data_IF_715947724884
#
_entry.id   IF_715947724884
#
_cell.length_a   1.000
_cell.length_b   1.000
_cell.length_c   1.000
_cell.angle_alpha   90.00
_cell.angle_beta   90.00
_cell.angle_gamma   90.00
#
_symmetry.space_group_name_H-M   'P 1'
#
loop_
_entity.id
_entity.type
_entity.pdbx_description
1 polymer ?
#
# COMPACT_ATOMS: atom_id res chain seq x y z
N UNK A 1 -56.63 2.46 -2.86
CA UNK A 1 -55.65 2.72 -3.02
C UNK A 1 -54.18 3.85 -2.70
N UNK A 2 -54.96 4.64 -1.72
CA UNK A 2 -54.44 5.81 -1.26
C UNK A 2 -53.91 5.27 -0.17
N UNK A 3 -54.35 4.48 0.58
CA UNK A 3 -54.12 3.75 2.00
C UNK A 3 -52.29 2.91 1.57
N UNK A 4 -52.46 2.38 0.28
CA UNK A 4 -51.18 1.49 -0.12
C UNK A 4 -49.89 2.62 -0.41
N UNK A 5 -50.02 3.70 -0.54
CA UNK A 5 -49.34 4.43 -1.11
C UNK A 5 -48.59 5.29 -0.05
N UNK A 6 -49.30 5.63 1.13
CA UNK A 6 -49.09 6.13 2.43
C UNK A 6 -48.46 4.98 3.16
N UNK A 7 -48.46 3.99 2.88
CA UNK A 7 -47.86 2.59 3.85
C UNK A 7 -46.15 2.41 2.82
N UNK A 8 -46.59 2.56 1.54
CA UNK A 8 -45.39 2.85 0.59
C UNK A 8 -44.49 4.12 0.84
N UNK A 9 -44.94 5.06 1.24
CA UNK A 9 -43.77 5.73 1.26
C UNK A 9 -43.39 6.03 3.12
N UNK A 10 -44.35 5.82 4.04
CA UNK A 10 -43.96 5.06 5.43
C UNK A 10 -42.59 4.35 5.78
N UNK A 11 -42.43 2.99 4.59
CA UNK A 11 -40.94 2.43 4.68
C UNK A 11 -40.15 3.27 3.91
N UNK A 12 -40.27 3.75 3.07
CA UNK A 12 -39.15 4.26 2.52
C UNK A 12 -38.68 5.57 3.51
N UNK A 13 -39.50 5.96 4.10
CA UNK A 13 -38.86 7.22 5.42
C UNK A 13 -38.22 6.29 6.63
N UNK A 14 -38.69 4.61 6.83
CA UNK A 14 -37.61 3.64 7.64
C UNK A 14 -36.12 3.11 7.07
N UNK A 15 -36.19 2.95 5.75
CA UNK A 15 -35.10 2.81 5.16
C UNK A 15 -33.63 3.24 5.11
N UNK A 16 -34.43 5.21 4.74
CA UNK A 16 -32.86 6.28 4.25
C UNK A 16 -31.86 5.77 6.44
N UNK A 17 -32.31 5.57 7.25
CA UNK A 17 -31.30 5.52 8.13
C UNK A 17 -30.79 3.96 8.71
N UNK A 18 -30.27 3.22 7.98
CA UNK A 18 -29.50 1.89 7.91
C UNK A 18 -28.11 2.41 6.89
N UNK A 19 -27.87 3.18 7.12
CA UNK A 19 -26.73 3.65 6.30
C UNK A 19 -25.85 3.72 7.14
N UNK A 20 -24.72 2.71 7.48
CA UNK A 20 -23.19 2.48 7.81
C UNK A 20 -23.06 3.04 8.93
N UNK A 21 -22.75 2.66 10.52
CA UNK A 21 -22.19 3.05 11.90
C UNK A 21 -20.84 3.45 11.00
N UNK A 22 -20.49 4.62 11.71
CA UNK A 22 -19.79 5.86 11.42
C UNK A 22 -18.26 4.77 11.84
N UNK A 23 -18.69 4.46 13.18
CA UNK A 23 -17.64 3.97 14.03
C UNK A 23 -17.05 2.46 13.72
N UNK A 24 -17.02 1.82 12.25
CA UNK A 24 -16.65 1.05 11.75
C UNK A 24 -15.12 0.64 11.95
N UNK A 25 -14.68 -0.21 12.76
CA UNK A 25 -12.99 -0.55 13.26
C UNK A 25 -12.37 -0.48 11.86
N UNK A 26 -12.84 -1.28 10.75
CA UNK A 26 -11.89 -1.65 9.25
C UNK A 26 -11.77 -0.20 8.67
N UNK A 27 -12.72 0.87 8.80
CA UNK A 27 -13.23 2.25 7.99
C UNK A 27 -11.95 2.96 9.10
N UNK A 28 -11.95 2.92 10.58
CA UNK A 28 -10.86 3.63 10.93
C UNK A 28 -9.25 3.15 10.96
N UNK A 29 -9.29 1.68 10.65
CA UNK A 29 -8.17 1.08 10.75
C UNK A 29 -7.53 1.63 9.01
N UNK A 30 -8.20 1.84 7.95
CA UNK A 30 -7.80 2.40 6.77
C UNK A 30 -7.60 3.44 6.85
N UNK A 31 -8.41 4.22 7.34
CA UNK A 31 -8.14 5.68 7.58
C UNK A 31 -7.12 6.13 8.19
N UNK A 32 -6.59 5.65 9.16
CA UNK A 32 -5.52 5.98 10.03
C UNK A 32 -4.35 5.15 9.61
N UNK A 33 -4.21 4.64 8.37
CA UNK A 33 -3.21 3.46 8.29
C UNK A 33 -2.55 4.24 7.55
N UNK A 34 -1.05 4.08 7.23
CA UNK A 34 0.29 4.80 6.20
C UNK A 34 -0.12 3.58 5.03
N UNK A 35 -0.43 4.47 3.89
CA UNK A 35 -0.69 3.78 2.55
C UNK A 35 0.32 4.23 1.50
N UNK A 36 1.42 3.94 1.08
CA UNK A 36 2.48 3.60 0.31
C UNK A 36 2.49 2.83 -0.69
N UNK A 37 2.18 3.08 -2.11
CA UNK A 37 2.56 3.03 -3.31
C UNK A 37 4.08 2.79 -3.57
N UNK A 38 5.09 1.69 -4.28
CA UNK A 38 6.53 2.10 -4.27
C UNK A 38 6.09 1.42 -6.28
N UNK A 39 6.56 1.84 -7.11
CA UNK A 39 7.11 1.97 -8.05
C UNK A 39 9.01 1.56 -8.79
N UNK A 40 9.13 1.05 -9.02
CA UNK A 40 10.57 0.38 -9.47
C UNK A 40 10.68 0.12 -10.86
N UNK A 41 11.16 0.86 -11.36
CA UNK A 41 11.83 0.35 -12.68
C UNK A 41 12.97 -0.81 -12.93
N UNK A 42 12.48 -1.73 -13.24
CA UNK A 42 13.59 -3.41 -13.14
C UNK A 42 14.12 -2.78 -14.53
N UNK A 43 14.34 -1.82 -15.64
CA UNK A 43 15.09 -1.70 -16.81
C UNK A 43 16.09 -1.36 -16.48
N UNK A 44 16.15 0.19 -15.43
CA UNK A 44 17.45 0.99 -15.32
C UNK A 44 17.75 0.35 -13.59
N UNK A 45 19.00 0.33 -13.52
CA UNK A 45 19.71 -0.07 -12.34
C UNK A 45 21.25 -0.06 -12.17
N UNK A 46 21.52 1.01 -11.38
CA UNK A 46 23.13 0.54 -11.07
C UNK A 46 23.61 -0.50 -10.22
N UNK A 47 24.75 -1.08 -10.25
CA UNK A 47 25.18 -2.31 -9.66
C UNK A 47 26.28 -2.39 -9.32
N UNK A 48 26.93 -2.03 -7.77
CA UNK A 48 28.73 -1.98 -7.41
C UNK A 48 28.42 -3.66 -7.44
N UNK A 49 30.26 -4.25 -7.68
CA UNK A 49 30.11 -5.86 -7.57
C UNK A 49 31.12 -5.84 -6.61
N UNK A 50 31.38 -6.56 -5.57
CA UNK A 50 32.86 -6.55 -4.97
C UNK A 50 33.77 -7.67 -5.37
N UNK A 51 34.92 -7.74 -5.63
CA UNK A 51 35.70 -8.53 -6.55
C UNK A 51 35.49 -9.85 -5.47
N UNK A 52 34.37 -10.26 -4.49
CA UNK A 52 34.46 -11.32 -3.92
C UNK A 52 32.84 -11.96 -3.78
N UNK A 53 31.86 -11.03 -4.86
CA UNK A 53 30.90 -11.61 -5.06
C UNK A 53 29.77 -11.26 -4.71
N UNK A 54 29.78 -9.99 -3.74
CA UNK A 54 28.80 -9.47 -3.12
C UNK A 54 28.26 -7.98 -4.56
N UNK A 55 27.47 -7.70 -4.00
CA UNK A 55 26.66 -6.97 -5.08
C UNK A 55 25.09 -5.99 -4.54
N UNK A 56 25.63 -4.76 -4.68
CA UNK A 56 24.78 -3.64 -4.07
C UNK A 56 24.23 -2.97 -5.77
N UNK A 57 23.10 -3.29 -5.55
CA UNK A 57 22.00 -2.86 -6.64
C UNK A 57 21.18 -1.67 -6.33
N UNK A 58 21.48 -0.43 -7.13
CA UNK A 58 20.09 0.96 -6.85
C UNK A 58 19.33 0.73 -7.81
N UNK A 59 17.60 0.93 -7.56
CA UNK A 59 16.93 0.96 -8.58
C UNK A 59 16.27 2.52 -8.43
N UNK A 60 16.24 3.13 -9.68
CA UNK A 60 15.12 4.19 -9.12
C UNK A 60 13.86 3.78 -8.77
N UNK A 61 13.17 4.69 -8.10
CA UNK A 61 11.43 4.37 -7.57
C UNK A 61 11.54 5.76 -7.51
N UNK A 62 9.76 5.47 -7.66
CA UNK A 62 8.58 6.22 -7.78
C UNK A 62 8.22 5.90 -6.18
N UNK A 63 7.64 6.48 -5.09
CA UNK A 63 7.09 6.54 -4.15
C UNK A 63 5.84 7.28 -4.33
N UNK A 64 4.94 6.86 -3.63
CA UNK A 64 3.54 7.49 -3.96
C UNK A 64 2.57 7.13 -2.99
N UNK A 65 2.33 8.22 -2.16
CA UNK A 65 1.12 7.97 -1.06
C UNK A 65 -0.35 7.98 -1.45
N UNK A 66 -1.04 6.97 -0.93
CA UNK A 66 -2.13 6.92 -1.61
C UNK A 66 -3.08 7.88 -1.17
N UNK A 67 -2.82 8.32 -0.02
CA UNK A 67 -3.82 9.43 0.76
C UNK A 67 -3.97 10.71 0.26
N UNK A 68 -2.39 11.49 0.27
CA UNK A 68 -1.89 12.50 -0.36
C UNK A 68 -1.83 12.44 -2.00
N UNK A 69 -1.69 11.63 -2.93
CA UNK A 69 -1.68 11.25 -4.00
C UNK A 69 -0.06 12.19 -4.38
N UNK A 70 0.81 12.60 -3.19
CA UNK A 70 2.43 13.15 -3.34
C UNK A 70 3.06 12.17 -4.19
N UNK A 71 3.69 12.32 -5.18
CA UNK A 71 4.80 11.47 -5.37
C UNK A 71 6.56 11.74 -5.14
N UNK A 72 7.06 11.40 -4.72
CA UNK A 72 8.02 11.32 -4.79
C UNK A 72 9.24 10.35 -5.12
N UNK A 73 10.43 10.77 -6.00
CA UNK A 73 11.35 10.26 -6.30
C UNK A 73 12.95 9.90 -5.54
N UNK A 74 12.77 8.52 -5.79
CA UNK A 74 13.73 8.46 -4.56
C UNK A 74 15.08 6.94 -5.45
N UNK A 75 15.88 6.14 -4.54
CA UNK A 75 16.49 5.34 -4.77
C UNK A 75 16.52 4.55 -3.91
N UNK A 76 16.00 2.93 -4.58
CA UNK A 76 15.91 1.96 -3.54
C UNK A 76 17.27 1.24 -3.84
N UNK A 77 17.78 0.90 -2.36
CA UNK A 77 19.42 -0.28 -2.49
C UNK A 77 19.16 -1.53 -2.20
N UNK A 78 19.47 -2.39 -3.02
CA UNK A 78 19.19 -4.09 -2.49
C UNK A 78 20.37 -4.25 -2.43
N UNK A 79 21.04 -4.95 -1.43
CA UNK A 79 22.27 -5.51 -0.94
C UNK A 79 22.21 -6.91 -0.94
N UNK A 80 22.86 -8.15 -1.69
CA UNK A 80 23.38 -9.43 -1.60
C UNK A 80 24.47 -9.73 -1.20
N UNK A 81 25.01 -10.45 -0.41
CA UNK A 81 26.46 -10.43 0.30
C UNK A 81 26.31 -11.90 -0.45
N UNK A 82 27.76 -12.11 -0.61
CA UNK A 82 28.19 -13.23 -1.30
C UNK A 82 28.82 -13.83 0.18
N UNK A 83 28.11 -15.13 0.82
CA UNK A 83 27.72 -15.45 2.11
C UNK A 83 28.86 -16.62 2.17
N UNK A 84 29.78 -16.64 2.71
CA UNK A 84 31.32 -17.91 2.77
C UNK A 84 31.46 -18.54 4.08
N UNK A 85 30.05 -19.15 4.87
CA UNK A 85 30.09 -19.79 5.94
C UNK A 85 28.74 -20.16 6.55
N UNK A 86 28.35 -21.21 6.58
CA UNK A 86 26.68 -21.28 6.96
C UNK A 86 26.43 -21.11 7.65
N UNK A 87 25.29 -19.88 7.36
CA UNK A 87 24.27 -19.79 7.99
C UNK A 87 22.81 -18.12 7.60
N UNK A 88 21.93 -18.22 7.27
CA UNK A 88 20.66 -17.49 7.11
C UNK A 88 21.35 -16.17 6.01
N UNK A 89 20.56 -16.05 4.92
CA UNK A 89 20.58 -14.92 3.98
C UNK A 89 19.78 -13.68 4.68
N UNK A 90 20.77 -12.86 4.87
CA UNK A 90 20.60 -11.43 5.45
C UNK A 90 19.96 -10.71 4.24
N UNK A 91 17.93 -10.56 4.34
CA UNK A 91 17.48 -9.89 3.57
C UNK A 91 17.62 -8.32 3.80
N UNK A 92 17.93 -7.21 3.86
CA UNK A 92 17.42 -5.68 4.66
C UNK A 92 15.63 -5.59 4.04
N UNK A 93 15.38 -5.50 4.71
CA UNK A 93 14.00 -5.02 4.79
C UNK A 93 14.04 -3.69 4.40
#
# INVERSE_FOLDING_TARGET
MKKLFTIFLLIFLITGNYSQNKNYEAHQFIENAEITQINRDWNTKAEFRSGVGDIVSFFPIEVIDLKSNKKVKSLQMDMTLKYTGNSNNFKSS
#
